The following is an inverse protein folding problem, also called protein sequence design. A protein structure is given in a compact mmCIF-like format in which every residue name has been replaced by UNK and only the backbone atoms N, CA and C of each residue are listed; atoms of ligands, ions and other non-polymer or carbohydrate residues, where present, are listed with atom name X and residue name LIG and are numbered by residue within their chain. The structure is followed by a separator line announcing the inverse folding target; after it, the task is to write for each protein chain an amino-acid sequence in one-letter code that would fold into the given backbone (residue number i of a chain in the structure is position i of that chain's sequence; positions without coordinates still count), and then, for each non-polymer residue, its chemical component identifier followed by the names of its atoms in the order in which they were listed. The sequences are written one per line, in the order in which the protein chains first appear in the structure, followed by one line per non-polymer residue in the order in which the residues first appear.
data_IF_970131201438
#
_entry.id   IF_970131201438
#
_cell.length_a   1.000
_cell.length_b   1.000
_cell.length_c   1.000
_cell.angle_alpha   90.00
_cell.angle_beta   90.00
_cell.angle_gamma   90.00
#
_symmetry.space_group_name_H-M   'P 1'
#
loop_
_entity.id
_entity.type
_entity.pdbx_description
1 polymer ?
#
# COMPACT_ATOMS: atom_id res chain seq x y z
N UNK A 1 -22.77 37.08 15.79
CA UNK A 1 -21.72 36.36 15.08
C UNK A 1 -21.68 35.21 16.38
N UNK A 2 -22.09 34.14 15.38
CA UNK A 2 -21.99 32.90 14.83
C UNK A 2 -22.66 32.45 13.79
N UNK A 3 -22.59 32.32 12.24
CA UNK A 3 -23.01 31.98 11.32
C UNK A 3 -23.61 30.14 11.34
N UNK A 4 -24.53 29.62 10.96
CA UNK A 4 -24.57 28.48 10.45
C UNK A 4 -23.80 27.25 10.08
N UNK A 5 -24.31 25.79 10.55
CA UNK A 5 -24.96 25.28 8.99
C UNK A 5 -25.88 24.40 9.37
N UNK A 6 -26.89 23.79 9.10
CA UNK A 6 -27.82 22.79 9.30
C UNK A 6 -27.40 22.03 8.04
N UNK A 7 -27.11 20.73 7.61
CA UNK A 7 -27.63 19.54 7.31
C UNK A 7 -27.65 18.31 7.62
N UNK A 8 -28.38 17.57 7.93
CA UNK A 8 -29.76 16.51 7.01
C UNK A 8 -28.20 15.45 6.21
N UNK A 9 -28.91 14.25 5.84
CA UNK A 9 -30.49 13.36 6.31
C UNK A 9 -30.16 12.16 6.63
N UNK A 10 -30.74 11.61 6.79
CA UNK A 10 -31.00 10.30 7.59
C UNK A 10 -31.07 9.23 5.91
N UNK A 11 -30.72 7.73 6.63
CA UNK A 11 -31.28 6.39 5.67
C UNK A 11 -31.37 6.26 4.67
N UNK A 12 -30.62 4.99 4.46
CA UNK A 12 -31.64 3.62 3.96
C UNK A 12 -30.34 2.16 3.09
N UNK A 13 -29.54 1.60 3.93
CA UNK A 13 -30.16 0.11 3.67
C UNK A 13 -30.02 -0.68 2.81
N UNK A 14 -30.20 -1.58 2.79
CA UNK A 14 -30.16 -3.24 2.07
C UNK A 14 -28.87 -3.77 1.18
N UNK A 15 -28.89 -5.15 1.61
CA UNK A 15 -27.96 -5.92 0.75
C UNK A 15 -26.45 -5.92 0.51
N UNK A 16 -25.20 -6.78 0.67
CA UNK A 16 -25.26 -7.80 0.13
C UNK A 16 -24.19 -8.85 1.43
N UNK A 17 -25.06 -10.18 1.49
CA UNK A 17 -24.23 -11.08 2.42
C UNK A 17 -22.98 -11.24 1.85
N UNK A 18 -21.38 -11.18 3.40
CA UNK A 18 -20.77 -11.92 3.03
C UNK A 18 -19.46 -11.02 2.64
N UNK A 19 -18.46 -10.55 3.11
CA UNK A 19 -17.08 -10.05 3.84
C UNK A 19 -16.80 -10.06 5.10
N UNK A 20 -16.04 -11.76 5.60
CA UNK A 20 -16.08 -11.67 7.09
C UNK A 20 -14.99 -10.28 7.43
N UNK A 21 -15.30 -9.90 8.01
CA UNK A 21 -14.15 -8.21 8.80
C UNK A 21 -13.46 -9.54 9.68
N UNK A 22 -12.07 -9.85 8.92
CA UNK A 22 -10.88 -10.38 9.06
C UNK A 22 -10.69 -9.18 9.89
N UNK A 23 -10.60 -9.23 11.30
CA UNK A 23 -9.63 -8.03 12.02
C UNK A 23 -8.23 -8.42 12.05
N UNK A 24 -7.43 -8.94 10.97
CA UNK A 24 -6.13 -8.91 11.38
C UNK A 24 -5.49 -8.10 11.55
N UNK A 25 -4.80 -7.97 13.01
CA UNK A 25 -3.87 -7.90 13.77
C UNK A 25 -2.86 -7.02 12.71
N UNK A 26 -3.11 -6.25 11.94
CA UNK A 26 -2.33 -5.83 11.03
C UNK A 26 -1.65 -4.54 11.48
N UNK A 27 -0.40 -4.21 11.33
CA UNK A 27 -0.12 -2.63 11.51
C UNK A 27 -0.77 -1.36 10.47
N UNK A 28 -1.67 -1.22 10.63
CA UNK A 28 -2.49 0.04 10.14
C UNK A 28 -2.74 -0.19 8.82
N UNK A 29 -4.25 0.58 8.95
CA UNK A 29 -4.52 0.59 6.63
C UNK A 29 -3.72 1.90 5.99
N UNK A 30 -3.02 1.45 5.14
CA UNK A 30 -1.93 1.80 3.81
C UNK A 30 -3.20 2.78 3.23
N UNK A 31 -2.39 4.57 2.99
CA UNK A 31 -3.26 5.24 2.36
C UNK A 31 -3.50 5.18 0.87
N UNK A 32 -4.58 5.47 0.51
CA UNK A 32 -5.53 5.83 -0.49
C UNK A 32 -4.82 4.72 -1.70
N UNK A 33 -4.90 3.48 -1.70
CA UNK A 33 -5.01 2.57 -3.09
C UNK A 33 -6.16 3.46 -4.26
N UNK A 34 -6.45 3.33 -5.23
CA UNK A 34 -7.36 3.36 -6.26
C UNK A 34 -8.49 2.61 -5.73
N UNK A 35 -9.92 3.07 -6.11
CA UNK A 35 -11.00 3.11 -5.46
C UNK A 35 -11.37 1.44 -4.59
N UNK A 36 -10.83 0.49 -5.39
CA UNK A 36 -10.64 -1.01 -5.01
C UNK A 36 -9.41 -1.61 -4.89
N UNK A 37 -8.40 -0.96 -5.05
CA UNK A 37 -7.30 -1.65 -4.52
C UNK A 37 -7.10 -1.92 -3.02
N UNK A 38 -6.59 -3.33 -2.28
CA UNK A 38 -6.53 -3.72 -1.04
C UNK A 38 -4.77 -3.83 -0.56
N UNK A 39 -4.65 -3.04 0.14
CA UNK A 39 -3.75 -2.49 0.09
C UNK A 39 -3.03 -3.11 1.72
N UNK A 40 -2.07 -4.27 2.50
CA UNK A 40 -2.15 -4.52 3.09
C UNK A 40 -0.32 -4.33 3.90
N UNK A 41 -0.18 -3.40 4.66
CA UNK A 41 1.48 -3.38 5.08
C UNK A 41 1.75 -3.74 6.17
N UNK A 42 2.86 -4.59 6.05
CA UNK A 42 3.29 -4.75 7.60
C UNK A 42 4.62 -4.53 7.63
N UNK A 43 5.78 -4.76 8.88
CA UNK A 43 6.36 -3.97 9.33
C UNK A 43 7.89 -4.08 8.48
N UNK A 44 8.19 -4.69 7.37
CA UNK A 44 9.08 -4.73 6.86
C UNK A 44 8.65 -4.63 5.22
N UNK A 45 7.53 -4.26 4.50
CA UNK A 45 6.77 -4.43 3.75
C UNK A 45 5.30 -4.35 3.61
N UNK A 46 4.63 -4.78 1.97
CA UNK A 46 3.81 -4.52 1.94
C UNK A 46 3.69 -5.12 0.50
N UNK A 47 1.76 -5.46 1.26
CA UNK A 47 1.29 -6.18 -0.01
C UNK A 47 0.08 -5.33 -0.85
N UNK A 48 -0.53 -5.57 -2.32
CA UNK A 48 -1.46 -4.97 -2.49
C UNK A 48 -2.55 -6.14 -3.76
N UNK A 49 -3.28 -6.36 -3.26
CA UNK A 49 -4.06 -7.12 -4.17
C UNK A 49 -5.38 -6.03 -5.03
N UNK A 50 -5.38 -5.72 -6.31
CA UNK A 50 -5.91 -5.12 -7.34
C UNK A 50 -6.77 -5.71 -8.01
N UNK A 51 -8.24 -5.81 -7.68
CA UNK A 51 -9.52 -6.53 -9.03
C UNK A 51 -9.07 -6.35 -10.26
N UNK A 52 -9.40 -7.36 -11.24
CA UNK A 52 -8.66 -7.72 -12.14
C UNK A 52 -9.10 -5.82 -13.70
N UNK A 53 -8.47 -5.09 -14.10
CA UNK A 53 -8.64 -4.19 -14.61
C UNK A 53 -7.65 -4.51 -15.90
N UNK A 54 -8.54 -4.00 -17.16
CA UNK A 54 -7.93 -4.95 -18.72
C UNK A 54 -7.76 -2.82 -18.92
N UNK A 55 -5.89 -3.32 -18.90
CA UNK A 55 -5.23 -2.40 -19.50
C UNK A 55 -4.84 -1.47 -19.05
N UNK A 56 -4.63 -1.55 -17.30
CA UNK A 56 -4.34 -0.30 -16.06
C UNK A 56 -2.80 -1.26 -15.73
N UNK A 57 -1.72 -0.69 -15.56
CA UNK A 57 -0.57 -1.47 -14.95
C UNK A 57 -0.93 -0.37 -13.93
N UNK A 58 -0.27 -1.59 -12.43
CA UNK A 58 -0.14 -0.58 -11.26
C UNK A 58 1.55 -0.73 -10.58
N UNK A 59 1.38 0.33 -9.90
CA UNK A 59 2.87 -0.37 -9.06
C UNK A 59 2.69 0.01 -8.08
N UNK A 60 3.19 -1.18 -6.46
CA UNK A 60 2.79 -0.95 -5.46
C UNK A 60 4.68 0.25 -4.91
N UNK A 61 4.35 1.22 -4.05
CA UNK A 61 5.07 1.88 -3.57
C UNK A 61 5.08 1.53 -2.08
N UNK A 62 5.76 1.27 -1.57
CA UNK A 62 6.61 1.28 -0.03
C UNK A 62 7.40 2.15 0.51
N UNK A 63 6.81 3.48 1.24
CA UNK A 63 7.90 4.17 2.08
C UNK A 63 8.46 3.21 3.03
N UNK A 64 10.10 3.40 3.18
CA UNK A 64 10.99 2.52 4.13
C UNK A 64 11.78 3.55 4.79
N UNK A 65 12.14 3.26 6.27
CA UNK A 65 12.96 3.92 7.10
C UNK A 65 13.99 2.45 7.63
N UNK A 66 15.22 3.08 7.25
CA UNK A 66 16.34 2.25 7.58
C UNK A 66 17.17 1.86 6.99
N UNK A 67 18.32 1.14 7.61
CA UNK A 67 20.05 1.28 6.52
C UNK A 67 19.44 0.24 5.36
N UNK A 68 19.63 1.18 4.33
CA UNK A 68 19.74 0.48 2.65
C UNK A 68 21.30 0.45 1.98
N UNK A 69 21.08 -0.44 1.09
CA UNK A 69 22.61 -0.51 0.48
C UNK A 69 22.13 0.93 -0.68
N UNK A 70 23.49 2.17 -0.29
CA UNK A 70 22.72 3.22 -1.37
C UNK A 70 23.88 3.36 -2.42
N UNK A 71 24.55 2.13 -2.89
CA UNK A 71 25.92 1.71 -3.86
C UNK A 71 26.22 0.77 -4.13
N UNK A 72 27.68 0.25 -4.61
CA UNK A 72 28.01 -0.83 -4.68
C UNK A 72 29.14 -0.88 -2.60
N UNK A 73 28.74 -2.53 -2.45
CA UNK A 73 28.77 -3.44 -1.53
C UNK A 73 30.30 -2.61 -1.02
N UNK A 74 31.08 -1.76 0.29
CA UNK A 74 29.83 -1.97 1.54
C UNK A 74 29.30 -0.35 1.42
N UNK A 75 28.47 -0.05 0.65
CA UNK A 75 28.40 1.70 1.00
C UNK A 75 26.97 1.78 1.82
N UNK A 76 26.46 2.03 2.24
CA UNK A 76 25.13 2.18 3.38
C UNK A 76 24.93 3.27 3.64
N UNK A 77 23.49 3.64 3.52
CA UNK A 77 22.74 5.05 3.87
C UNK A 77 21.91 4.36 5.20
N UNK A 78 21.67 5.48 5.83
CA UNK A 78 20.44 5.44 6.76
C UNK A 78 19.80 6.83 6.12
N UNK A 79 18.27 6.05 6.41
CA UNK A 79 17.20 7.17 5.72
C UNK A 79 16.04 6.69 5.29
N UNK A 80 15.33 7.24 4.73
CA UNK A 80 13.88 7.20 4.14
C UNK A 80 14.11 6.45 2.64
N UNK A 81 13.83 6.16 2.46
CA UNK A 81 13.68 5.18 0.69
C UNK A 81 12.17 4.84 0.34
N UNK A 82 12.34 4.75 -1.30
CA UNK A 82 10.76 3.69 -1.39
C UNK A 82 11.51 2.57 -2.07
N UNK A 83 10.85 1.47 -2.10
CA UNK A 83 10.54 0.58 -2.41
C UNK A 83 9.46 0.16 -3.64
N UNK A 84 9.78 -0.75 -4.64
CA UNK A 84 8.96 0.03 -5.56
C UNK A 84 8.28 -1.98 -6.10
N UNK A 85 7.47 -2.29 -6.32
CA UNK A 85 7.24 -3.57 -7.02
C UNK A 85 7.49 -3.35 -8.26
N UNK A 86 7.59 -4.30 -9.28
CA UNK A 86 7.72 -3.65 -10.83
C UNK A 86 6.42 -3.97 -10.96
N UNK A 87 5.53 -3.17 -12.45
CA UNK A 87 4.49 -3.43 -12.77
C UNK A 87 3.81 -4.49 -13.05
N UNK A 88 3.04 -4.43 -12.60
CA UNK A 88 1.75 -5.62 -12.66
C UNK A 88 0.31 -5.19 -13.31
N UNK A 89 -0.13 -6.31 -14.42
CA UNK A 89 -1.78 -5.87 -14.38
C UNK A 89 -2.34 -6.68 -13.48
N UNK A 90 -3.45 -5.78 -13.01
CA UNK A 90 -3.92 -6.54 -11.93
C UNK A 90 -4.96 -7.50 -12.37
N UNK A 91 -5.21 -8.89 -11.59
CA UNK A 91 -5.71 -10.13 -11.77
C UNK A 91 -6.02 -10.76 -10.55
N UNK A 92 -6.54 -9.97 -9.09
CA UNK A 92 -6.93 -10.26 -8.11
C UNK A 92 -5.58 -10.78 -7.45
N UNK A 93 -4.63 -11.01 -7.98
CA UNK A 93 -3.34 -11.83 -7.32
C UNK A 93 -3.21 -10.59 -6.24
N UNK A 94 -2.68 -11.19 -5.15
CA UNK A 94 -1.43 -10.58 -4.14
C UNK A 94 -0.40 -9.99 -4.86
N UNK A 95 0.41 -8.83 -4.65
CA UNK A 95 1.72 -8.61 -5.23
C UNK A 95 2.79 -8.17 -4.19
N UNK A 96 3.79 -8.42 -3.67
CA UNK A 96 4.33 -7.97 -2.30
C UNK A 96 5.59 -6.65 -2.46
N UNK A 97 6.05 -5.58 -2.21
CA UNK A 97 7.15 -5.33 -2.14
C UNK A 97 7.70 -5.10 -0.82
N UNK A 98 8.96 -5.64 -0.99
CA UNK A 98 9.37 -5.28 1.00
C UNK A 98 10.77 -4.05 0.39
N UNK A 99 11.01 -4.02 1.99
CA UNK A 99 12.46 -2.79 2.27
C UNK A 99 13.44 -3.47 2.32
N UNK A 100 13.41 -4.98 3.05
CA UNK A 100 14.76 -5.57 2.68
C UNK A 100 15.28 -6.14 1.49
N UNK A 101 14.74 -6.20 0.56
CA UNK A 101 15.43 -6.53 -0.57
C UNK A 101 16.14 -5.59 -0.99
N UNK A 102 17.03 -4.55 -0.66
CA UNK A 102 17.83 -4.12 -1.49
C UNK A 102 19.01 -3.96 -1.04
N UNK A 103 19.67 -5.53 -1.04
CA UNK A 103 20.67 -6.03 -0.83
C UNK A 103 21.27 -6.62 0.36
N UNK A 104 22.23 -7.49 0.61
CA UNK A 104 22.78 -7.74 2.06
C UNK A 104 23.15 -6.97 3.28
N UNK A 105 22.31 -7.55 4.31
CA UNK A 105 22.46 -6.61 5.34
C UNK A 105 21.33 -5.15 5.76
N UNK A 106 20.23 -5.37 4.65
CA UNK A 106 19.77 -4.00 4.52
C UNK A 106 18.49 -4.52 5.72
N UNK A 107 18.37 -3.23 6.92
CA UNK A 107 17.22 -3.39 7.84
C UNK A 107 16.50 -2.15 7.78
N UNK A 108 15.04 -2.47 7.50
CA UNK A 108 14.15 -1.33 7.35
C UNK A 108 13.28 -1.41 7.82
N UNK A 109 12.32 -0.42 7.85
CA UNK A 109 10.07 -0.66 8.37
C UNK A 109 9.83 -0.47 7.34
N UNK A 110 8.56 -0.64 7.21
CA UNK A 110 7.87 -0.23 6.13
C UNK A 110 6.73 0.87 6.83
N UNK A 111 7.15 2.16 6.91
CA UNK A 111 5.99 3.72 7.37
C UNK A 111 5.21 4.08 6.64
N UNK A 112 4.72 3.68 4.80
CA UNK A 112 3.34 3.77 4.45
C UNK A 112 3.17 3.07 3.36
N UNK A 113 2.71 2.61 2.80
CA UNK A 113 2.16 1.41 1.13
C UNK A 113 1.18 2.68 0.51
N UNK A 114 1.72 2.53 -0.72
CA UNK A 114 0.17 2.55 -1.33
C UNK A 114 0.43 1.96 -2.89
N UNK A 115 -1.22 1.94 -3.93
CA UNK A 115 -0.86 1.38 -5.28
C UNK A 115 -0.94 2.33 -5.69
N UNK A 116 -0.45 2.97 -7.32
CA UNK A 116 -0.46 3.74 -8.23
C UNK A 116 -0.73 3.42 -9.58
N UNK A 117 -1.42 3.62 -10.53
CA UNK A 117 -1.11 3.62 -11.70
C UNK A 117 -0.03 4.44 -12.65
N UNK A 118 0.34 2.85 -12.76
CA UNK A 118 1.85 3.22 -13.75
C UNK A 118 1.59 3.95 -15.19
N UNK A 119 0.50 2.76 -15.45
CA UNK A 119 -0.17 2.77 -17.17
C UNK A 119 -1.57 2.67 -17.54
N UNK A 120 -1.93 3.18 -18.65
CA UNK A 120 -2.77 2.67 -19.40
C UNK A 120 -2.88 2.81 -20.52
#
# INVERSE_FOLDING_TARGET
MKKAMIAAAQAAALGVTGMAAMATLGVGTAAAAPQDCAVQRDLTGASATCPADDGVEYVLHVDCLGLYASGPFPLYAIGPYVSKSYPFTPNGQQITAGCTGMGPGVVAVATNAYAEIYRR
#
